data_IF_224976686670
#
_entry.id   IF_224976686670
#
_cell.length_a   1.000
_cell.length_b   1.000
_cell.length_c   1.000
_cell.angle_alpha   90.00
_cell.angle_beta   90.00
_cell.angle_gamma   90.00
#
_symmetry.space_group_name_H-M   'P 1'
#
loop_
_entity.id
_entity.type
_entity.pdbx_description
1 polymer ?
#
# COMPACT_ATOMS: atom_id res chain seq x y z
N UNK A 1 -13.17 -77.82 39.90
CA UNK A 1 -13.48 -77.41 39.24
C UNK A 1 -13.79 -75.40 39.67
N UNK A 2 -13.05 -75.37 40.34
CA UNK A 2 -13.45 -73.70 41.18
C UNK A 2 -12.68 -73.22 41.01
N UNK A 3 -11.18 -72.77 40.19
CA UNK A 3 -10.01 -72.21 40.23
C UNK A 3 -9.96 -71.70 38.41
N UNK A 4 -10.07 -71.85 38.15
CA UNK A 4 -10.09 -71.07 36.76
C UNK A 4 -12.02 -70.10 36.49
N UNK A 5 -12.54 -70.11 37.08
CA UNK A 5 -13.84 -69.31 37.36
C UNK A 5 -13.31 -67.82 37.80
N UNK A 6 -12.50 -68.12 38.50
CA UNK A 6 -11.74 -66.76 39.81
C UNK A 6 -11.07 -66.19 39.09
N UNK A 7 -10.44 -66.73 37.96
CA UNK A 7 -8.85 -66.04 37.46
C UNK A 7 -9.54 -65.37 36.14
N UNK A 8 -11.16 -65.72 36.26
CA UNK A 8 -11.74 -64.85 34.63
C UNK A 8 -12.52 -63.48 35.03
N UNK A 9 -13.16 -63.72 36.56
CA UNK A 9 -13.90 -62.63 37.14
C UNK A 9 -12.81 -61.49 37.66
N UNK A 10 -11.32 -61.52 37.73
CA UNK A 10 -10.46 -61.07 38.02
C UNK A 10 -10.18 -60.22 37.05
N UNK A 11 -10.01 -60.76 35.66
CA UNK A 11 -9.83 -59.69 34.43
C UNK A 11 -10.69 -58.82 33.90
N UNK A 12 -11.90 -59.81 34.14
CA UNK A 12 -12.99 -58.88 34.03
C UNK A 12 -13.38 -57.08 34.67
N UNK A 13 -12.71 -57.61 36.24
CA UNK A 13 -13.22 -56.81 37.22
C UNK A 13 -11.80 -55.15 36.61
N UNK A 14 -10.86 -55.69 35.90
CA UNK A 14 -9.68 -54.43 35.99
C UNK A 14 -9.73 -53.49 34.31
N UNK A 15 -11.21 -54.06 33.70
CA UNK A 15 -11.38 -53.12 32.55
C UNK A 15 -12.03 -51.73 32.78
N UNK A 16 -12.58 -51.75 34.22
CA UNK A 16 -13.30 -50.71 34.19
C UNK A 16 -12.56 -49.69 35.01
N UNK A 17 -10.90 -49.35 35.11
CA UNK A 17 -10.60 -48.39 35.59
C UNK A 17 -10.43 -47.46 34.99
N UNK A 18 -10.98 -46.11 34.47
CA UNK A 18 -10.60 -44.94 33.44
C UNK A 18 -8.52 -44.81 34.56
N UNK A 19 -8.52 -44.02 33.37
CA UNK A 19 -6.71 -43.81 33.24
C UNK A 19 -6.20 -43.11 34.71
N UNK A 20 -5.57 -43.87 35.15
CA UNK A 20 -4.90 -43.34 36.59
C UNK A 20 -4.13 -42.11 36.23
N UNK A 21 -5.17 -41.39 38.08
CA UNK A 21 -4.59 -39.72 37.89
C UNK A 21 -3.40 -39.06 37.19
N UNK A 22 -2.16 -40.35 37.41
CA UNK A 22 -1.19 -39.15 37.22
C UNK A 22 -1.51 -39.62 35.33
N UNK A 23 -1.87 -40.47 35.02
CA UNK A 23 -2.16 -40.82 33.06
C UNK A 23 -3.04 -39.38 32.91
N UNK A 24 -4.07 -39.06 33.51
CA UNK A 24 -5.01 -38.18 33.14
C UNK A 24 -3.82 -36.66 33.44
N UNK A 25 -3.39 -36.26 33.96
CA UNK A 25 -2.03 -35.51 34.55
C UNK A 25 -0.89 -35.31 33.23
N UNK A 26 -0.43 -36.49 33.00
CA UNK A 26 -0.05 -36.25 31.47
C UNK A 26 -0.31 -35.72 30.11
N UNK A 27 -1.78 -36.61 30.02
CA UNK A 27 -2.79 -36.02 28.48
C UNK A 27 -3.01 -34.81 28.80
N UNK A 28 -3.17 -34.13 30.25
CA UNK A 28 -3.94 -32.53 30.29
C UNK A 28 -2.20 -31.65 29.98
N UNK A 29 -1.36 -32.28 30.58
CA UNK A 29 -0.03 -31.43 30.08
C UNK A 29 0.02 -31.63 28.93
N UNK A 30 0.15 -32.82 27.87
CA UNK A 30 0.32 -32.95 26.38
C UNK A 30 -0.80 -32.29 26.19
N UNK A 31 -1.88 -31.90 26.57
CA UNK A 31 -2.95 -31.07 25.74
C UNK A 31 -2.69 -29.52 26.02
N UNK A 32 -2.22 -29.24 26.90
CA UNK A 32 -1.70 -27.71 27.11
C UNK A 32 -0.85 -27.66 26.34
N UNK A 33 0.50 -28.19 26.12
CA UNK A 33 1.57 -28.49 24.92
C UNK A 33 0.95 -27.55 24.07
N UNK A 34 0.18 -29.01 23.17
CA UNK A 34 -0.30 -29.19 22.28
C UNK A 34 -1.35 -27.68 21.79
N UNK A 35 -1.50 -27.15 22.60
CA UNK A 35 -2.71 -26.32 22.18
C UNK A 35 -1.53 -24.44 22.34
N UNK A 36 -0.70 -24.73 23.34
CA UNK A 36 0.77 -23.65 23.35
C UNK A 36 1.03 -23.40 22.34
N UNK A 37 1.70 -24.77 21.69
CA UNK A 37 2.57 -25.13 20.48
C UNK A 37 1.58 -24.91 19.07
N UNK A 38 0.30 -24.60 19.44
CA UNK A 38 -0.96 -24.39 17.93
C UNK A 38 -0.96 -22.66 18.11
N UNK A 39 -1.07 -22.20 19.25
CA UNK A 39 -1.25 -20.86 19.51
C UNK A 39 0.21 -19.92 19.05
N UNK A 40 1.23 -20.52 19.54
CA UNK A 40 2.49 -19.57 18.90
C UNK A 40 2.68 -19.50 17.90
N UNK A 41 2.13 -20.61 16.89
CA UNK A 41 2.39 -20.88 15.41
C UNK A 41 1.40 -20.17 14.59
N UNK A 42 -0.04 -20.35 15.32
CA UNK A 42 -0.74 -19.04 15.00
C UNK A 42 -0.07 -17.85 15.32
N UNK A 43 -0.07 -17.17 16.12
CA UNK A 43 0.70 -16.44 16.58
C UNK A 43 1.94 -15.41 15.47
N UNK A 44 3.15 -16.51 15.17
CA UNK A 44 3.84 -16.34 14.38
C UNK A 44 3.76 -16.09 12.97
N UNK A 45 2.79 -16.86 12.33
CA UNK A 45 1.57 -16.36 11.49
C UNK A 45 1.51 -15.49 11.00
N UNK A 46 0.61 -15.16 11.77
CA UNK A 46 -0.10 -13.36 11.91
C UNK A 46 0.97 -12.59 12.14
N UNK A 47 2.22 -12.57 12.64
CA UNK A 47 2.99 -11.56 12.99
C UNK A 47 3.98 -11.61 11.37
N UNK A 48 3.86 -12.37 10.72
CA UNK A 48 4.92 -12.43 9.08
C UNK A 48 3.96 -12.11 8.29
N UNK A 49 2.64 -11.99 8.54
CA UNK A 49 1.12 -12.02 7.56
C UNK A 49 1.23 -10.24 7.96
N UNK A 50 1.55 -10.28 9.34
CA UNK A 50 1.39 -8.50 8.96
C UNK A 50 2.77 -7.97 8.88
N UNK A 51 3.72 -8.09 9.01
CA UNK A 51 5.21 -7.72 8.77
C UNK A 51 5.07 -7.78 7.08
N UNK A 52 4.55 -8.63 6.21
CA UNK A 52 4.71 -8.61 4.91
C UNK A 52 3.85 -7.62 4.38
N UNK A 53 2.71 -7.31 5.58
CA UNK A 53 1.59 -6.22 4.98
C UNK A 53 1.88 -5.07 5.01
N UNK A 54 2.39 -4.86 5.90
CA UNK A 54 3.40 -3.37 6.58
C UNK A 54 4.42 -2.81 5.34
N UNK A 55 5.05 -4.34 4.59
CA UNK A 55 6.46 -3.54 3.46
C UNK A 55 5.54 -3.73 2.36
N UNK A 56 4.65 -4.31 1.79
CA UNK A 56 3.49 -3.78 0.80
C UNK A 56 3.03 -2.17 0.86
N UNK A 57 2.09 -1.99 2.25
CA UNK A 57 2.15 -1.02 2.43
C UNK A 57 2.66 0.18 2.11
N UNK A 58 3.88 -0.08 2.44
CA UNK A 58 4.82 1.22 2.56
C UNK A 58 6.01 1.11 1.62
N UNK A 59 5.88 0.20 0.16
CA UNK A 59 6.53 -0.08 -0.59
C UNK A 59 5.95 0.75 -1.94
N UNK A 60 4.73 1.24 -1.55
CA UNK A 60 3.87 2.15 -3.01
C UNK A 60 3.36 1.60 -3.75
N UNK A 61 3.28 -0.02 -3.93
CA UNK A 61 3.45 -1.02 -5.00
C UNK A 61 1.75 -0.18 -4.99
N UNK A 62 1.15 -0.02 -3.58
CA UNK A 62 -0.43 -0.23 -4.20
C UNK A 62 -0.65 0.91 -5.01
N UNK A 63 -0.13 2.12 -4.55
CA UNK A 63 -0.40 3.45 -5.53
C UNK A 63 0.24 3.56 -6.73
N UNK A 64 1.11 3.08 -7.16
CA UNK A 64 1.75 2.72 -8.73
C UNK A 64 0.78 1.95 -9.37
N UNK A 65 -0.06 0.69 -8.90
CA UNK A 65 -0.50 -0.10 -9.48
C UNK A 65 -2.30 0.45 -9.59
N UNK A 66 -2.86 0.58 -8.28
CA UNK A 66 -4.36 1.47 -8.54
C UNK A 66 -4.54 2.70 -9.41
N UNK A 67 -5.68 2.11 -10.21
CA UNK A 67 -6.26 3.29 -11.23
C UNK A 67 -6.72 4.38 -10.07
N UNK A 68 -6.19 5.72 -10.14
CA UNK A 68 -6.88 6.72 -9.87
C UNK A 68 -8.00 7.59 -10.41
N UNK A 69 -7.52 7.89 -11.89
CA UNK A 69 -8.41 8.26 -12.86
C UNK A 69 -8.24 7.84 -14.12
N UNK A 70 -9.44 8.18 -14.78
CA UNK A 70 -9.54 7.71 -16.18
C UNK A 70 -9.75 9.17 -17.14
N UNK A 71 -8.73 9.57 -18.24
CA UNK A 71 -8.94 10.04 -18.78
C UNK A 71 -9.22 10.05 -20.21
N UNK A 72 -10.15 9.92 -20.88
CA UNK A 72 -10.21 9.57 -22.52
C UNK A 72 -10.15 8.09 -22.42
N UNK A 73 -10.19 7.21 -21.83
CA UNK A 73 -9.74 5.79 -22.17
C UNK A 73 -8.31 5.62 -21.45
N UNK A 74 -7.86 6.68 -21.69
CA UNK A 74 -6.20 5.95 -20.61
C UNK A 74 -6.01 6.09 -19.11
N UNK A 75 -5.48 5.37 -18.58
CA UNK A 75 -5.79 5.25 -16.83
C UNK A 75 -4.33 5.79 -16.36
N UNK A 76 -4.46 6.62 -14.87
CA UNK A 76 -3.42 7.48 -14.12
C UNK A 76 -3.78 6.55 -13.00
N UNK A 77 -2.39 6.48 -12.75
CA UNK A 77 -2.62 5.78 -11.36
C UNK A 77 -2.42 6.68 -10.14
N UNK A 78 -2.41 6.75 -8.88
CA UNK A 78 -2.29 7.53 -7.72
C UNK A 78 -0.55 8.55 -7.84
N UNK A 79 0.31 7.45 -8.43
CA UNK A 79 1.49 8.19 -8.54
C UNK A 79 1.06 9.50 -9.63
N UNK A 80 0.95 9.33 -10.65
CA UNK A 80 0.54 10.27 -12.14
C UNK A 80 -0.48 11.07 -11.30
N UNK A 81 -1.55 10.71 -11.04
CA UNK A 81 -2.24 11.63 -10.28
C UNK A 81 -1.71 12.71 -9.28
N UNK A 82 -1.04 12.56 -7.92
CA UNK A 82 0.25 13.43 -7.63
C UNK A 82 1.42 13.63 -8.09
N UNK A 83 2.28 13.46 -9.19
CA UNK A 83 2.86 13.72 -10.01
C UNK A 83 1.74 15.53 -10.38
N UNK A 84 1.17 15.75 -11.33
CA UNK A 84 0.09 16.27 -12.06
C UNK A 84 -0.60 17.36 -10.61
N UNK A 85 -1.01 16.96 -9.63
CA UNK A 85 -1.09 17.54 -8.47
C UNK A 85 0.33 18.52 -8.56
N UNK A 86 1.14 18.16 -7.96
CA UNK A 86 2.68 18.83 -7.47
C UNK A 86 2.74 19.84 -8.49
N UNK A 87 2.90 19.48 -9.78
CA UNK A 87 3.20 20.23 -10.98
C UNK A 87 2.15 21.48 -10.90
N UNK A 88 0.75 21.30 -10.55
CA UNK A 88 0.31 22.14 -10.25
C UNK A 88 0.48 23.39 -9.25
N UNK A 89 0.79 23.02 -8.41
CA UNK A 89 1.07 23.38 -7.31
C UNK A 89 2.53 24.02 -7.41
N UNK A 90 3.62 23.81 -8.02
CA UNK A 90 4.54 24.34 -8.15
C UNK A 90 4.64 25.85 -9.29
N UNK A 91 3.80 25.11 -10.04
CA UNK A 91 3.18 26.20 -11.33
C UNK A 91 2.77 27.55 -10.21
N UNK A 92 1.33 27.23 -9.54
CA UNK A 92 1.04 28.63 -8.79
C UNK A 92 1.89 29.26 -7.89
N UNK A 93 3.08 28.34 -6.88
CA UNK A 93 3.48 29.02 -6.66
C UNK A 93 4.89 29.62 -7.08
N UNK A 94 5.04 28.95 -8.43
CA UNK A 94 6.12 29.53 -9.06
C UNK A 94 5.80 31.16 -10.10
N UNK A 95 4.35 31.13 -9.94
CA UNK A 95 3.78 32.48 -10.56
C UNK A 95 3.38 33.26 -9.98
N UNK A 96 3.04 33.12 -8.29
CA UNK A 96 2.87 34.18 -7.26
C UNK A 96 4.38 34.90 -6.66
N UNK A 97 5.37 34.01 -6.73
CA UNK A 97 6.79 34.21 -6.57
C UNK A 97 7.08 35.34 -6.92
N UNK A 98 6.68 35.39 -8.64
CA UNK A 98 7.32 36.47 -9.32
C UNK A 98 6.99 37.47 -8.96
N UNK A 99 5.37 37.78 -8.84
CA UNK A 99 5.34 38.80 -8.12
C UNK A 99 5.47 39.04 -6.54
N UNK A 100 6.54 38.77 -5.95
CA UNK A 100 6.34 38.65 -4.50
C UNK A 100 6.03 38.33 -3.63
N UNK A 101 4.76 37.15 -4.13
CA UNK A 101 3.59 36.92 -3.37
C UNK A 101 3.50 35.68 -2.87
N UNK A 102 2.71 35.38 -1.81
CA UNK A 102 2.08 33.85 -1.85
C UNK A 102 0.95 33.55 -1.95
N UNK A 103 0.61 32.60 -2.50
CA UNK A 103 -1.07 32.65 -2.92
C UNK A 103 -2.07 31.60 -1.76
N UNK A 104 -1.19 30.94 -1.33
CA UNK A 104 -1.53 30.41 0.33
C UNK A 104 -0.61 30.39 1.88
N UNK A 105 -1.05 30.00 2.63
CA UNK A 105 0.16 29.58 3.88
C UNK A 105 0.33 28.24 3.53
N UNK A 106 1.81 28.00 3.38
CA UNK A 106 2.58 26.83 3.29
C UNK A 106 2.28 26.01 4.84
N UNK A 107 2.19 26.33 5.82
CA UNK A 107 1.95 25.82 7.48
C UNK A 107 0.75 25.43 7.39
N UNK A 108 -0.36 25.44 6.51
CA UNK A 108 -2.03 25.37 7.40
C UNK A 108 -2.18 24.13 5.97
N UNK A 109 -2.85 23.45 6.29
CA UNK A 109 -3.33 22.26 4.92
C UNK A 109 -4.24 23.09 3.86
N UNK A 110 -4.16 22.59 2.53
CA UNK A 110 -4.67 23.73 1.49
C UNK A 110 -6.20 23.20 1.61
N UNK A 111 -6.72 22.26 2.31
CA UNK A 111 -8.11 21.56 2.17
C UNK A 111 -8.50 22.80 2.90
N UNK A 112 -7.88 23.29 4.40
CA UNK A 112 -8.82 24.14 4.96
C UNK A 112 -8.59 25.97 4.59
N UNK A 113 -7.66 26.02 3.13
CA UNK A 113 -7.59 27.11 3.06
C UNK A 113 -8.77 27.45 1.70
N UNK A 114 -9.59 28.40 2.13
CA UNK A 114 -10.68 28.84 0.56
C UNK A 114 -9.96 29.90 -0.31
N UNK A 115 -10.19 29.04 -1.74
CA UNK A 115 -9.72 29.62 -2.95
C UNK A 115 -10.78 30.65 -3.48
N UNK A 116 -11.92 29.94 -2.98
CA UNK A 116 -13.02 30.96 -3.50
C UNK A 116 -14.12 30.83 -2.71
N UNK A 117 -14.19 32.04 -2.31
CA UNK A 117 -15.59 32.36 -1.14
C UNK A 117 -16.81 32.66 -1.69
N UNK A 118 -17.33 32.63 -3.33
CA UNK A 118 -18.62 32.37 -3.52
C UNK A 118 -19.53 31.15 -3.43
N UNK A 119 -17.80 30.03 -4.26
CA UNK A 119 -18.08 28.33 -4.35
C UNK A 119 -17.64 27.89 -3.17
N UNK A 120 -16.81 28.25 -2.12
CA UNK A 120 -15.99 27.79 -1.01
C UNK A 120 -15.59 26.64 -1.27
N UNK A 121 -14.94 26.23 -2.62
CA UNK A 121 -13.53 26.02 -3.13
C UNK A 121 -12.57 26.07 -2.41
N UNK A 122 -11.65 24.91 -2.25
CA UNK A 122 -10.37 25.04 -1.26
C UNK A 122 -9.44 24.89 -2.83
N UNK A 123 -8.29 25.91 -1.87
CA UNK A 123 -6.70 25.63 -2.88
C UNK A 123 -6.54 24.13 -3.10
N UNK A 124 -6.83 22.98 -2.45
CA UNK A 124 -6.99 21.56 -2.77
C UNK A 124 -7.29 21.18 -3.68
N UNK A 125 -8.77 22.02 -3.56
CA UNK A 125 -9.56 21.00 -5.03
C UNK A 125 -9.53 22.18 -6.07
N UNK A 126 -9.15 23.51 -6.35
CA UNK A 126 -8.73 24.41 -7.20
C UNK A 126 -7.65 23.18 -8.21
N UNK A 127 -6.32 22.83 -7.13
CA UNK A 127 -4.94 22.43 -7.36
C UNK A 127 -5.77 20.87 -8.59
N UNK A 128 -6.43 20.26 -7.63
CA UNK A 128 -7.25 18.63 -8.17
C UNK A 128 -8.01 19.35 -9.73
N UNK A 129 -7.93 19.92 -9.59
CA UNK A 129 -8.85 20.99 -10.96
C UNK A 129 -7.82 20.73 -11.91
N UNK A 130 -6.60 21.72 -11.45
CA UNK A 130 -5.97 21.80 -12.31
C UNK A 130 -4.95 21.00 -12.82
N UNK A 131 -4.79 19.68 -12.08
CA UNK A 131 -4.07 18.77 -11.79
C UNK A 131 -4.67 17.28 -13.55
N UNK A 132 -6.24 17.46 -12.79
CA UNK A 132 -7.03 17.04 -13.77
C UNK A 132 -6.90 17.69 -15.51
N UNK A 133 -6.80 18.88 -15.60
CA UNK A 133 -6.43 19.71 -16.45
C UNK A 133 -5.53 19.20 -17.70
N UNK A 134 -4.44 19.30 -17.04
CA UNK A 134 -3.04 19.09 -17.26
C UNK A 134 -3.13 17.45 -18.06
N UNK A 135 -3.73 16.71 -17.73
CA UNK A 135 -3.92 15.35 -17.72
C UNK A 135 -4.83 15.24 -18.89
N UNK A 136 -5.75 15.78 -18.67
CA UNK A 136 -6.71 15.52 -19.77
C UNK A 136 -5.76 16.70 -21.40
N UNK A 137 -5.59 17.59 -21.23
CA UNK A 137 -4.50 18.81 -22.22
C UNK A 137 -3.29 17.18 -22.80
N UNK A 138 -2.33 16.55 -21.55
CA UNK A 138 -1.62 15.20 -22.21
C UNK A 138 -1.93 14.46 -22.87
N UNK A 139 -2.96 13.83 -22.52
CA UNK A 139 -3.45 12.53 -23.18
C UNK A 139 -4.43 13.17 -24.45
N UNK A 140 -4.90 14.65 -24.68
CA UNK A 140 -5.12 14.93 -25.77
C UNK A 140 -4.15 15.02 -27.02
N UNK A 141 -2.98 15.92 -26.37
CA UNK A 141 -1.77 16.09 -27.19
C UNK A 141 -1.03 14.51 -27.69
N UNK A 142 -0.93 13.83 -26.74
CA UNK A 142 -0.15 12.26 -27.41
C UNK A 142 -1.29 11.45 -28.06
N UNK A 143 -2.54 11.85 -28.08
CA UNK A 143 -3.09 11.05 -29.01
C UNK A 143 -3.28 11.57 -30.26
N UNK A 144 -2.93 13.26 -29.84
CA UNK A 144 -2.91 13.53 -31.82
C UNK A 144 -1.34 13.62 -31.88
N UNK A 145 -0.52 13.23 -31.71
CA UNK A 145 0.86 13.42 -31.50
C UNK A 145 1.16 11.83 -32.20
N UNK A 146 0.06 11.19 -31.95
CA UNK A 146 0.40 9.35 -31.98
C UNK A 146 -0.51 9.14 -33.49
N UNK A 147 -1.81 9.79 -33.77
CA UNK A 147 -2.60 9.88 -35.30
C UNK A 147 -1.57 10.60 -36.33
N UNK A 148 -0.99 11.80 -35.95
CA UNK A 148 -0.07 12.09 -36.81
C UNK A 148 1.18 11.79 -37.28
N UNK A 149 1.65 10.55 -36.39
CA UNK A 149 2.51 9.78 -36.63
C UNK A 149 3.94 10.26 -36.33
N UNK A 150 4.01 11.38 -35.08
CA UNK A 150 4.95 12.04 -35.17
C UNK A 150 6.13 11.63 -33.72
N UNK A 151 7.45 11.85 -34.14
CA UNK A 151 8.21 10.52 -33.41
C UNK A 151 9.16 11.93 -32.71
N UNK A 152 9.70 12.00 -31.70
CA UNK A 152 10.20 12.96 -31.24
C UNK A 152 11.99 12.55 -31.99
N UNK A 153 12.67 13.57 -32.09
CA UNK A 153 13.83 14.01 -32.59
C UNK A 153 14.86 13.18 -31.90
N UNK A 154 16.19 12.72 -32.72
CA UNK A 154 16.92 12.24 -31.96
C UNK A 154 17.53 13.11 -30.61
N UNK A 155 17.87 14.12 -30.84
CA UNK A 155 18.41 15.56 -29.96
C UNK A 155 17.05 15.35 -28.36
N UNK A 156 16.24 15.13 -28.87
CA UNK A 156 14.90 15.21 -27.93
C UNK A 156 14.86 13.98 -26.82
N UNK A 157 15.03 12.73 -27.73
CA UNK A 157 15.01 11.24 -27.27
C UNK A 157 16.69 11.18 -26.34
N UNK A 158 17.67 12.09 -26.54
CA UNK A 158 18.86 11.81 -26.10
C UNK A 158 19.01 12.60 -25.00
N UNK A 159 18.40 14.16 -24.58
CA UNK A 159 17.40 15.36 -23.71
C UNK A 159 16.87 14.01 -22.56
N UNK A 160 16.20 13.50 -23.19
CA UNK A 160 14.85 12.74 -22.12
C UNK A 160 15.94 11.94 -21.09
N UNK A 161 16.69 10.92 -21.95
CA UNK A 161 17.25 9.67 -21.64
C UNK A 161 17.92 10.41 -20.81
N UNK A 162 19.10 11.75 -20.85
CA UNK A 162 20.17 12.15 -19.77
C UNK A 162 19.73 12.58 -18.97
N UNK A 163 18.40 13.58 -18.81
CA UNK A 163 17.43 13.95 -17.59
C UNK A 163 16.92 12.50 -16.92
N UNK A 164 16.41 11.41 -17.34
CA UNK A 164 15.91 10.20 -16.43
C UNK A 164 17.33 9.80 -15.64
N UNK A 165 18.65 9.77 -16.58
CA UNK A 165 20.33 9.30 -15.90
C UNK A 165 20.69 10.35 -14.70
N UNK A 166 20.11 11.62 -15.19
CA UNK A 166 20.56 12.37 -14.13
C UNK A 166 19.46 12.33 -12.67
N UNK A 167 18.69 12.67 -12.74
CA UNK A 167 17.19 12.13 -11.84
C UNK A 167 17.97 10.95 -10.82
N UNK A 168 17.66 9.77 -11.58
CA UNK A 168 18.49 8.34 -10.94
C UNK A 168 19.40 8.68 -10.23
N UNK A 169 20.49 9.55 -10.55
CA UNK A 169 21.63 9.38 -10.35
C UNK A 169 21.60 10.29 -8.54
N UNK A 170 20.73 11.17 -8.73
CA UNK A 170 20.12 12.42 -7.62
C UNK A 170 19.45 11.29 -6.66
N UNK A 171 18.66 10.37 -6.83
CA UNK A 171 18.00 9.71 -5.70
C UNK A 171 18.45 8.47 -5.72
N UNK A 172 19.35 8.12 -6.07
CA UNK A 172 19.87 6.63 -5.98
C UNK A 172 21.09 7.47 -4.67
N UNK A 173 22.05 8.19 -5.20
CA UNK A 173 22.74 9.13 -4.15
C UNK A 173 22.50 9.90 -3.40
N UNK A 174 21.21 10.24 -2.85
CA UNK A 174 20.35 10.81 -1.72
C UNK A 174 20.30 9.54 -0.69
N UNK A 175 20.35 8.42 -1.25
CA UNK A 175 19.46 6.68 -0.10
C UNK A 175 20.96 6.40 0.56
N UNK A 176 22.43 6.83 -0.20
CA UNK A 176 23.11 6.06 0.57
C UNK A 176 24.25 6.78 1.03
#
# INVERSE_FOLDING_TARGET
>A
MSASREKQNRQDGASGQGPSPRAQKRMEEERSARRSMILYTVVGILCVVFAVFLIIWKSGIVQRSLTAVTVNGVSYTAVDAQYYYDYAYSNILTYYANFGMSPFDTSISLKEQVYDTETGQTWHDYLMEQALDYMVFDTAMTARANEEGYTLSEDAQSSLESSRTDLETVWVGSYN
#
